data_IF_088817735438
#
_entry.id   IF_088817735438
#
_cell.length_a   1.000
_cell.length_b   1.000
_cell.length_c   1.000
_cell.angle_alpha   90.00
_cell.angle_beta   90.00
_cell.angle_gamma   90.00
#
_symmetry.space_group_name_H-M   'P 1'
#
loop_
_entity.id
_entity.type
_entity.pdbx_description
1 polymer ?
#
# COMPACT_ATOMS: atom_id res chain seq x y z
N UNK A 1 40.06 16.85 64.44
CA UNK A 1 38.72 16.88 64.27
C UNK A 1 38.16 17.58 62.65
N UNK A 2 38.46 16.70 61.70
CA UNK A 2 37.19 15.74 61.39
C UNK A 2 36.45 16.70 60.59
N UNK A 3 35.88 16.42 59.56
CA UNK A 3 36.01 15.30 58.49
C UNK A 3 35.78 15.89 57.10
N UNK A 4 36.36 15.59 55.76
CA UNK A 4 36.02 15.71 54.52
C UNK A 4 35.24 14.78 54.54
N UNK A 5 34.16 14.80 53.30
CA UNK A 5 34.18 14.42 51.78
C UNK A 5 32.82 15.08 51.27
N UNK A 6 32.50 15.66 49.92
CA UNK A 6 33.08 14.45 48.74
C UNK A 6 32.26 15.17 47.63
N UNK A 7 33.09 15.27 46.08
CA UNK A 7 32.49 15.97 45.22
C UNK A 7 31.46 15.42 44.49
N UNK A 8 30.60 16.12 43.90
CA UNK A 8 29.35 15.98 42.89
C UNK A 8 29.37 17.15 42.02
N UNK A 9 29.79 16.56 40.70
CA UNK A 9 29.97 17.40 39.33
C UNK A 9 28.67 16.64 38.70
N UNK A 10 27.79 17.72 38.74
CA UNK A 10 26.61 17.17 37.33
C UNK A 10 27.24 16.60 36.25
N UNK A 11 26.74 15.07 36.05
CA UNK A 11 26.50 14.65 34.34
C UNK A 11 25.21 14.91 33.84
N UNK A 12 25.57 15.73 32.92
CA UNK A 12 24.39 16.35 31.66
C UNK A 12 23.44 14.91 31.39
N UNK A 13 22.82 14.01 31.48
CA UNK A 13 22.12 13.47 31.22
C UNK A 13 21.34 13.30 29.69
N UNK A 14 22.55 13.29 28.58
CA UNK A 14 21.53 13.24 27.22
C UNK A 14 20.19 12.45 27.53
N UNK A 15 19.03 12.49 27.87
CA UNK A 15 17.85 12.04 27.71
C UNK A 15 17.76 12.22 25.92
N UNK A 16 17.25 11.17 25.50
CA UNK A 16 17.14 10.25 24.33
C UNK A 16 16.11 9.80 24.54
N UNK A 17 14.94 10.98 24.36
CA UNK A 17 13.26 10.50 24.39
C UNK A 17 13.04 9.89 22.93
N UNK A 18 12.62 8.45 23.33
CA UNK A 18 12.10 7.24 22.29
C UNK A 18 10.56 7.87 22.33
N UNK A 19 10.04 8.67 21.16
CA UNK A 19 8.82 8.66 21.32
C UNK A 19 7.96 7.29 20.60
N UNK A 20 7.37 6.99 21.34
CA UNK A 20 6.49 5.74 21.37
C UNK A 20 5.19 6.02 19.99
N UNK A 21 5.64 5.56 18.80
CA UNK A 21 4.51 5.94 17.59
C UNK A 21 3.80 4.46 17.93
N UNK A 22 2.78 4.57 18.18
CA UNK A 22 1.66 3.40 18.69
C UNK A 22 0.61 3.67 17.44
N UNK A 23 1.29 3.37 16.00
CA UNK A 23 -0.17 3.11 14.66
C UNK A 23 -1.34 2.23 15.30
N UNK A 24 -2.03 3.04 15.64
CA UNK A 24 -3.28 2.18 15.57
C UNK A 24 -4.23 2.07 14.57
N UNK A 25 -4.25 1.33 13.66
CA UNK A 25 -5.20 0.85 12.41
C UNK A 25 -5.61 -0.53 12.43
N UNK A 26 -6.50 -1.21 12.70
CA UNK A 26 -6.96 -1.80 12.00
C UNK A 26 -8.86 -1.54 11.80
N UNK A 27 -9.44 -0.16 11.47
CA UNK A 27 -10.92 -0.39 11.66
C UNK A 27 -11.14 -0.04 10.73
N UNK A 28 -10.97 -0.17 9.20
CA UNK A 28 -11.65 0.60 7.80
C UNK A 28 -11.17 -0.51 7.22
N UNK A 29 -10.64 -1.36 7.30
CA UNK A 29 -10.24 -2.63 6.31
C UNK A 29 -11.00 -3.74 6.38
N UNK A 30 -11.94 -4.07 7.99
CA UNK A 30 -12.55 -4.92 8.01
C UNK A 30 -14.04 -4.88 7.26
N UNK A 31 -14.37 -3.49 7.14
CA UNK A 31 -15.48 -2.81 6.68
C UNK A 31 -16.00 -3.35 5.05
N UNK A 32 -14.68 -3.44 4.51
CA UNK A 32 -14.81 -3.66 2.78
C UNK A 32 -14.74 -5.01 2.36
N UNK A 33 -14.29 -6.06 3.81
CA UNK A 33 -14.61 -7.54 3.48
C UNK A 33 -15.90 -8.26 4.01
N UNK A 34 -16.83 -7.37 4.58
CA UNK A 34 -18.38 -7.77 4.89
C UNK A 34 -19.04 -7.45 3.67
N UNK A 35 -18.54 -6.29 2.19
CA UNK A 35 -19.41 -6.52 1.42
C UNK A 35 -19.25 -7.50 -0.15
N UNK A 36 -18.54 -8.94 0.74
CA UNK A 36 -18.49 -10.19 -0.25
C UNK A 36 -19.77 -10.83 -0.24
N UNK A 37 -21.15 -10.62 0.05
CA UNK A 37 -22.09 -11.19 -0.13
C UNK A 37 -23.53 -10.12 -0.76
N UNK A 38 -23.09 -9.28 -2.01
CA UNK A 38 -24.42 -8.82 -2.57
C UNK A 38 -25.02 -9.65 -3.34
N UNK A 39 -25.78 -10.03 -2.65
CA UNK A 39 -27.12 -10.49 -3.65
C UNK A 39 -28.13 -9.70 -3.47
N UNK A 40 -28.05 -8.69 -2.51
CA UNK A 40 -29.16 -7.73 -2.47
C UNK A 40 -29.24 -6.33 -2.78
N UNK A 41 -28.05 -6.16 -3.60
CA UNK A 41 -27.66 -4.80 -4.82
C UNK A 41 -28.61 -5.52 -5.92
N UNK A 42 -28.80 -6.12 -6.77
CA UNK A 42 -29.73 -6.96 -7.65
C UNK A 42 -31.14 -6.19 -7.59
N UNK A 43 -31.64 -6.12 -6.67
CA UNK A 43 -33.22 -6.06 -6.61
C UNK A 43 -33.48 -4.47 -6.53
N UNK A 44 -32.69 -3.85 -6.23
CA UNK A 44 -32.33 -2.19 -5.49
C UNK A 44 -31.76 -1.29 -6.41
N UNK A 45 -32.76 -0.13 -6.21
CA UNK A 45 -31.79 0.92 -7.35
C UNK A 45 -30.73 1.66 -6.09
N UNK A 46 -29.72 1.99 -6.75
CA UNK A 46 -28.84 2.14 -6.26
C UNK A 46 -28.83 3.59 -5.82
N UNK A 47 -29.81 4.65 -6.30
CA UNK A 47 -29.69 5.81 -6.13
C UNK A 47 -31.21 6.28 -5.18
N UNK A 48 -32.57 5.77 -5.71
CA UNK A 48 -33.60 6.03 -4.49
C UNK A 48 -33.39 5.13 -3.18
N UNK A 49 -33.01 4.07 -3.23
CA UNK A 49 -32.66 3.01 -2.51
C UNK A 49 -33.71 1.78 -2.49
N UNK A 50 -34.87 1.99 -2.73
CA UNK A 50 -36.20 1.48 -3.18
C UNK A 50 -35.86 0.19 -4.24
N UNK A 51 -36.88 -0.62 -4.18
CA UNK A 51 -36.97 -1.83 -4.85
C UNK A 51 -37.27 -1.55 -6.30
N UNK A 52 -36.86 -2.28 -7.42
CA UNK A 52 -37.41 -2.10 -8.59
C UNK A 52 -38.31 -2.67 -8.94
N UNK A 53 -39.35 -3.09 -8.21
CA UNK A 53 -40.69 -3.65 -8.30
C UNK A 53 -41.53 -2.43 -8.49
N UNK A 54 -42.69 -2.64 -9.72
CA UNK A 54 -43.26 -1.71 -10.52
C UNK A 54 -42.74 0.04 -10.72
N UNK A 55 -41.33 0.18 -11.10
CA UNK A 55 -40.65 0.87 -11.56
C UNK A 55 -39.87 1.20 -12.78
N UNK A 56 -40.16 0.31 -13.87
CA UNK A 56 -39.59 0.18 -14.98
C UNK A 56 -37.91 0.06 -15.07
N UNK A 57 -37.70 -0.88 -14.37
CA UNK A 57 -35.65 -1.29 -14.18
C UNK A 57 -34.84 -1.07 -15.42
N UNK A 58 -34.06 -0.66 -15.43
CA UNK A 58 -33.43 -0.08 -16.83
C UNK A 58 -31.73 -0.46 -16.56
N UNK A 59 -31.69 -1.30 -17.63
CA UNK A 59 -30.30 -1.71 -17.01
C UNK A 59 -29.32 -1.02 -18.39
N UNK A 60 -27.89 -0.63 -18.11
CA UNK A 60 -26.54 0.29 -18.49
C UNK A 60 -25.79 -0.53 -18.64
N UNK A 61 -25.46 -0.58 -20.11
CA UNK A 61 -24.08 -1.16 -20.60
C UNK A 61 -23.16 -1.61 -19.13
N UNK A 62 -22.91 -0.75 -18.27
CA UNK A 62 -21.73 -0.95 -17.45
C UNK A 62 -22.25 -2.07 -16.45
N UNK A 63 -23.40 -2.88 -16.97
CA UNK A 63 -24.07 -3.61 -15.80
C UNK A 63 -25.14 -3.26 -14.61
N UNK A 64 -24.78 -1.91 -14.47
CA UNK A 64 -26.18 -1.25 -13.35
C UNK A 64 -27.56 -0.83 -13.11
N UNK A 65 -28.45 -1.14 -12.60
CA UNK A 65 -29.67 -0.57 -12.96
C UNK A 65 -30.14 0.17 -11.81
N UNK A 66 -31.09 0.67 -12.70
CA UNK A 66 -31.63 2.10 -12.32
C UNK A 66 -33.22 2.50 -12.35
N UNK A 67 -33.84 2.40 -11.52
CA UNK A 67 -35.62 3.17 -12.03
C UNK A 67 -35.10 4.26 -13.30
N UNK A 68 -36.35 4.36 -14.04
CA UNK A 68 -36.34 4.63 -15.04
C UNK A 68 -36.36 6.57 -14.73
N UNK A 69 -37.18 6.86 -13.76
CA UNK A 69 -36.70 8.22 -13.26
C UNK A 69 -35.85 8.58 -12.39
N UNK A 70 -35.07 7.41 -12.17
CA UNK A 70 -33.40 7.56 -11.40
C UNK A 70 -32.18 7.54 -12.37
N UNK A 71 -32.40 7.36 -13.79
CA UNK A 71 -31.33 7.67 -14.61
C UNK A 71 -30.92 8.89 -15.06
N UNK A 72 -29.85 9.22 -14.70
CA UNK A 72 -29.05 10.62 -14.66
C UNK A 72 -29.68 11.12 -16.40
N UNK A 73 -29.57 12.70 -16.14
CA UNK A 73 -29.96 13.30 -17.65
C UNK A 73 -29.03 13.25 -18.82
N UNK A 74 -28.88 13.36 -19.96
CA UNK A 74 -28.02 13.18 -20.79
C UNK A 74 -27.23 14.13 -20.71
N UNK A 75 -25.78 13.94 -20.51
CA UNK A 75 -24.61 14.98 -20.12
C UNK A 75 -23.89 15.77 -20.90
N UNK A 76 -24.23 15.18 -22.27
CA UNK A 76 -23.87 15.60 -23.75
C UNK A 76 -24.73 15.25 -24.83
N UNK A 77 -24.98 16.22 -25.38
CA UNK A 77 -25.53 15.37 -26.96
C UNK A 77 -24.40 15.70 -28.20
N UNK A 78 -24.51 14.44 -28.81
CA UNK A 78 -23.03 14.37 -29.95
C UNK A 78 -24.58 14.08 -31.25
N UNK A 79 -23.72 15.33 -32.21
CA UNK A 79 -24.60 14.62 -33.65
C UNK A 79 -23.47 13.49 -34.14
N UNK A 80 -24.08 12.09 -34.34
CA UNK A 80 -23.55 11.36 -34.74
C UNK A 80 -23.03 12.55 -36.53
N UNK A 81 -22.27 12.19 -36.76
CA UNK A 81 -21.43 12.92 -38.02
C UNK A 81 -21.12 11.79 -39.23
N UNK A 82 -21.11 10.47 -38.54
CA UNK A 82 -20.13 9.13 -39.15
C UNK A 82 -20.99 7.75 -39.30
N UNK A 83 -21.76 7.97 -40.55
CA UNK A 83 -22.95 6.68 -41.26
C UNK A 83 -21.30 6.13 -42.01
N UNK A 84 -21.11 5.44 -41.31
CA UNK A 84 -20.01 4.48 -42.43
C UNK A 84 -21.02 4.41 -44.03
N UNK A 85 -20.56 4.65 -44.69
CA UNK A 85 -20.80 4.16 -46.36
C UNK A 85 -20.68 2.95 -46.61
N UNK A 86 -22.44 2.57 -46.26
CA UNK A 86 -22.18 0.87 -47.70
C UNK A 86 -22.39 1.31 -48.75
N UNK A 87 -21.46 0.77 -50.24
CA UNK A 87 -21.66 1.93 -51.32
C UNK A 87 -22.85 1.44 -52.21
N UNK A 88 -24.21 0.47 -51.32
CA UNK A 88 -25.17 0.26 -51.98
C UNK A 88 -26.31 0.18 -51.58
N UNK A 89 -27.17 2.06 -51.69
CA UNK A 89 -28.57 1.79 -51.72
C UNK A 89 -28.56 3.67 -51.67
N UNK A 90 -28.82 4.08 -53.22
CA UNK A 90 -29.37 5.52 -53.41
C UNK A 90 -30.86 5.87 -52.78
N UNK A 91 -30.45 7.39 -52.69
CA UNK A 91 -31.93 8.37 -52.07
C UNK A 91 -32.78 7.89 -51.46
N UNK A 92 -33.18 8.68 -49.97
CA UNK A 92 -33.96 9.08 -49.55
C UNK A 92 -33.65 9.85 -48.32
N UNK A 93 -33.74 11.38 -48.68
CA UNK A 93 -32.72 12.48 -47.74
C UNK A 93 -33.63 13.18 -47.01
N UNK A 94 -34.19 11.98 -46.16
CA UNK A 94 -35.53 12.39 -44.85
C UNK A 94 -35.16 11.67 -43.88
N UNK A 95 -34.26 11.27 -43.21
CA UNK A 95 -34.01 10.83 -42.06
C UNK A 95 -32.88 11.56 -40.93
N UNK A 96 -34.33 12.21 -40.05
CA UNK A 96 -33.55 12.98 -38.77
C UNK A 96 -32.18 12.80 -38.43
N UNK A 97 -31.12 14.00 -37.95
CA UNK A 97 -29.97 13.71 -37.67
C UNK A 97 -30.24 13.02 -36.12
N UNK A 98 -29.46 11.76 -35.87
CA UNK A 98 -29.74 10.94 -34.65
C UNK A 98 -28.87 11.73 -33.68
N UNK A 99 -29.10 12.72 -32.93
CA UNK A 99 -28.37 13.01 -31.60
C UNK A 99 -28.79 11.99 -30.53
N UNK A 100 -27.28 11.41 -30.54
CA UNK A 100 -26.84 10.62 -29.39
C UNK A 100 -26.89 11.23 -28.28
N UNK A 101 -27.21 11.01 -27.29
CA UNK A 101 -27.66 11.27 -25.84
C UNK A 101 -26.09 10.04 -25.16
N UNK A 102 -25.44 11.02 -24.40
CA UNK A 102 -25.28 10.42 -23.40
C UNK A 102 -24.72 10.55 -22.39
N UNK A 103 -25.19 9.34 -21.51
CA UNK A 103 -25.60 9.37 -19.92
C UNK A 103 -23.87 9.01 -19.06
N UNK A 104 -24.26 9.15 -17.70
CA UNK A 104 -22.85 8.74 -17.28
C UNK A 104 -23.69 8.07 -15.91
N UNK A 105 -23.11 6.91 -16.44
CA UNK A 105 -23.29 5.87 -14.08
C UNK A 105 -23.33 6.29 -13.07
N UNK A 106 -24.00 6.98 -12.31
CA UNK A 106 -23.78 7.08 -11.41
C UNK A 106 -22.76 6.35 -10.22
N UNK A 107 -22.68 5.09 -10.48
CA UNK A 107 -21.59 3.85 -9.06
C UNK A 107 -20.75 4.15 -9.89
N UNK A 108 -20.30 3.29 -10.93
CA UNK A 108 -18.89 2.97 -11.64
C UNK A 108 -18.64 4.52 -12.39
N UNK A 109 -19.34 5.58 -12.94
CA UNK A 109 -19.02 6.07 -13.64
C UNK A 109 -18.56 6.54 -14.71
N UNK A 110 -18.81 4.81 -15.48
CA UNK A 110 -18.83 5.03 -16.95
C UNK A 110 -19.86 5.73 -17.71
N UNK A 111 -19.08 5.69 -18.66
CA UNK A 111 -19.98 6.78 -20.04
C UNK A 111 -20.89 6.07 -20.83
N UNK A 112 -22.36 5.76 -20.88
CA UNK A 112 -22.94 5.18 -22.35
C UNK A 112 -23.40 5.87 -23.13
N UNK A 113 -24.33 5.31 -24.34
CA UNK A 113 -25.38 5.85 -25.09
C UNK A 113 -26.40 5.41 -24.43
N UNK A 114 -27.45 6.56 -24.58
CA UNK A 114 -28.75 6.16 -23.94
C UNK A 114 -29.39 5.41 -24.80
N UNK A 115 -29.36 5.44 -26.54
CA UNK A 115 -30.07 4.21 -26.97
C UNK A 115 -29.47 2.76 -26.82
N UNK A 116 -28.54 2.59 -26.32
CA UNK A 116 -27.90 0.94 -25.69
C UNK A 116 -28.51 0.81 -23.67
N UNK A 117 -29.52 1.55 -23.17
CA UNK A 117 -30.05 1.57 -22.38
C UNK A 117 -31.10 0.42 -22.84
N UNK A 118 -30.86 -0.82 -21.91
CA UNK A 118 -32.00 -1.99 -22.08
C UNK A 118 -33.16 -1.93 -20.64
N UNK A 119 -34.85 -2.58 -21.02
CA UNK A 119 -34.80 -2.71 -20.11
C UNK A 119 -34.74 -3.93 -19.05
N UNK A 120 -34.71 -4.06 -17.93
CA UNK A 120 -33.98 -4.69 -17.25
C UNK A 120 -35.00 -6.32 -17.13
N UNK A 121 -35.27 -6.96 -17.63
CA UNK A 121 -36.22 -8.27 -17.58
C UNK A 121 -35.95 -9.10 -16.42
N UNK A 122 -34.88 -9.40 -15.72
CA UNK A 122 -33.98 -9.76 -14.87
C UNK A 122 -34.82 -9.80 -13.49
N UNK A 123 -34.97 -8.63 -13.38
CA UNK A 123 -36.32 -7.88 -12.08
C UNK A 123 -37.32 -8.60 -12.42
N UNK A 124 -37.92 -9.82 -11.57
CA UNK A 124 -38.99 -10.41 -11.98
C UNK A 124 -40.12 -9.39 -10.96
N UNK A 125 -41.22 -9.03 -11.78
CA UNK A 125 -42.18 -8.79 -11.29
C UNK A 125 -42.91 -9.49 -10.32
N UNK A 126 -42.20 -10.29 -8.97
CA UNK A 126 -43.22 -10.89 -8.03
C UNK A 126 -44.32 -10.98 -8.15
N UNK A 127 -45.14 -11.45 -8.19
CA UNK A 127 -46.02 -11.77 -8.27
C UNK A 127 -46.52 -11.28 -6.69
N UNK A 128 -47.53 -10.45 -6.63
CA UNK A 128 -48.06 -9.68 -5.34
C UNK A 128 -48.08 -11.29 -4.48
N UNK A 129 -47.27 -11.13 -3.59
CA UNK A 129 -48.23 -11.73 -1.91
C UNK A 129 -49.41 -10.95 -2.11
N UNK A 130 -50.42 -12.03 -2.12
CA UNK A 130 -51.61 -11.17 -1.74
C UNK A 130 -51.84 -10.62 -0.62
N UNK A 131 -52.12 -9.12 -0.65
CA UNK A 131 -52.65 -8.20 0.45
C UNK A 131 -54.00 -8.05 0.01
N UNK A 132 -54.99 -8.69 1.45
CA UNK A 132 -56.29 -8.99 1.05
C UNK A 132 -57.09 -8.37 0.33
N UNK A 133 -56.84 -7.39 -0.30
CA UNK A 133 -57.62 -6.44 -0.87
C UNK A 133 -57.05 -5.81 -2.60
N UNK A 134 -56.54 -6.60 -3.06
CA UNK A 134 -56.06 -6.41 -4.83
C UNK A 134 -56.93 -7.44 -5.99
N UNK A 135 -57.90 -6.56 -6.88
CA UNK A 135 -58.55 -7.15 -8.05
C UNK A 135 -57.61 -8.42 -8.20
N UNK A 136 -57.72 -9.52 -8.49
CA UNK A 136 -57.17 -10.56 -9.26
C UNK A 136 -56.81 -10.53 -10.31
N UNK A 137 -55.71 -10.22 -10.60
CA UNK A 137 -55.21 -9.86 -12.35
C UNK A 137 -55.30 -10.99 -13.32
N UNK A 138 -56.91 -11.42 -14.15
CA UNK A 138 -56.95 -11.80 -14.96
C UNK A 138 -56.04 -11.90 -15.90
N UNK A 139 -55.40 -13.37 -16.21
CA UNK A 139 -54.71 -13.61 -17.50
C UNK A 139 -55.78 -13.73 -18.70
N UNK A 140 -55.40 -12.92 -20.21
CA UNK A 140 -56.21 -13.07 -21.07
C UNK A 140 -55.30 -14.66 -22.43
N UNK A 141 -56.76 -14.73 -22.72
CA UNK A 141 -56.16 -15.79 -23.79
C UNK A 141 -55.60 -14.89 -24.91
N UNK A 142 -54.69 -15.58 -25.56
CA UNK A 142 -53.62 -15.48 -26.14
C UNK A 142 -54.39 -15.55 -27.96
N UNK A 143 -55.01 -16.57 -28.15
CA UNK A 143 -55.31 -17.09 -29.61
C UNK A 143 -56.42 -16.57 -30.07
N UNK A 144 -56.94 -15.14 -29.51
CA UNK A 144 -58.27 -14.45 -30.39
C UNK A 144 -58.05 -13.19 -29.57
N UNK A 145 -58.83 -12.24 -30.47
CA UNK A 145 -58.63 -10.82 -30.13
C UNK A 145 -59.24 -10.08 -29.41
N UNK A 146 -60.76 -11.02 -29.07
CA UNK A 146 -61.45 -10.76 -27.86
C UNK A 146 -61.06 -10.29 -26.59
N UNK A 147 -60.08 -10.32 -26.10
CA UNK A 147 -59.25 -10.09 -24.88
C UNK A 147 -60.20 -10.97 -23.72
N UNK A 148 -60.60 -11.85 -24.12
CA UNK A 148 -61.96 -12.89 -23.08
C UNK A 148 -60.29 -13.77 -21.71
N UNK A 149 -60.94 -13.65 -20.79
CA UNK A 149 -60.72 -14.17 -19.96
C UNK A 149 -59.88 -15.98 -20.05
N UNK A 150 -58.33 -15.76 -19.90
CA UNK A 150 -58.11 -17.31 -20.15
C UNK A 150 -58.36 -18.33 -18.93
N UNK A 151 -58.48 -19.38 -19.61
CA UNK A 151 -59.69 -20.36 -18.53
C UNK A 151 -58.62 -21.89 -18.42
N UNK A 152 -57.57 -21.77 -19.77
CA UNK A 152 -56.70 -23.04 -19.46
C UNK A 152 -55.11 -22.87 -20.12
N UNK A 153 -54.04 -23.46 -20.03
CA UNK A 153 -52.89 -22.97 -20.51
C UNK A 153 -52.58 -24.55 -21.00
N UNK A 154 -52.15 -24.16 -22.47
CA UNK A 154 -51.41 -25.48 -23.26
C UNK A 154 -50.48 -25.70 -22.75
N UNK A 155 -49.34 -26.71 -22.48
CA UNK A 155 -48.20 -27.11 -22.46
C UNK A 155 -47.72 -26.90 -23.72
N UNK A 156 -47.79 -27.27 -24.61
CA UNK A 156 -47.28 -27.81 -26.13
C UNK A 156 -47.21 -26.56 -26.95
N UNK A 157 -48.31 -25.59 -26.79
CA UNK A 157 -48.44 -24.38 -27.41
C UNK A 157 -47.77 -22.69 -26.61
N UNK A 158 -47.13 -23.37 -24.99
CA UNK A 158 -47.13 -22.45 -23.91
C UNK A 158 -48.02 -21.31 -24.34
N UNK A 159 -49.27 -21.40 -24.36
CA UNK A 159 -50.24 -20.23 -24.92
C UNK A 159 -51.97 -20.85 -23.78
N UNK A 160 -52.05 -19.24 -22.85
CA UNK A 160 -53.05 -19.43 -22.49
C UNK A 160 -54.45 -19.09 -23.53
N UNK A 161 -55.30 -19.89 -23.27
CA UNK A 161 -56.51 -20.00 -23.83
C UNK A 161 -58.00 -19.69 -23.52
N UNK A 162 -58.75 -19.00 -23.64
CA UNK A 162 -60.10 -19.01 -23.33
C UNK A 162 -60.79 -20.32 -23.71
N UNK A 163 -62.15 -20.42 -23.29
CA UNK A 163 -62.69 -21.73 -23.49
C UNK A 163 -62.98 -21.93 -24.44
N UNK A 164 -63.25 -20.81 -25.57
CA UNK A 164 -64.08 -21.06 -27.25
C UNK A 164 -62.03 -21.39 -27.45
N UNK A 165 -61.26 -20.98 -27.61
CA UNK A 165 -59.86 -21.01 -27.83
C UNK A 165 -59.27 -22.85 -27.67
N UNK A 166 -59.87 -23.14 -26.33
CA UNK A 166 -59.78 -24.55 -25.79
C UNK A 166 -59.73 -25.48 -27.22
N UNK A 167 -61.36 -25.28 -27.24
CA UNK A 167 -62.54 -26.23 -27.91
C UNK A 167 -61.58 -26.07 -29.20
N UNK A 168 -61.78 -24.91 -29.78
CA UNK A 168 -61.01 -25.04 -31.10
C UNK A 168 -59.51 -25.72 -30.88
N UNK A 169 -58.75 -25.63 -30.52
CA UNK A 169 -57.36 -26.47 -29.60
C UNK A 169 -57.70 -27.26 -29.83
N UNK A 170 -58.88 -28.47 -29.49
CA UNK A 170 -58.75 -29.76 -29.20
C UNK A 170 -59.50 -30.31 -30.73
N UNK A 171 -60.11 -29.23 -31.69
CA UNK A 171 -60.77 -30.12 -33.29
C UNK A 171 -59.93 -30.11 -33.67
N UNK A 172 -58.83 -29.29 -33.84
CA UNK A 172 -57.85 -28.84 -35.10
C UNK A 172 -56.48 -30.55 -34.26
N UNK A 173 -56.18 -30.77 -35.67
CA UNK A 173 -55.87 -32.02 -36.13
C UNK A 173 -54.48 -32.08 -35.35
N UNK A 174 -53.36 -31.02 -35.27
CA UNK A 174 -52.54 -30.70 -34.86
C UNK A 174 -52.58 -30.54 -33.23
N UNK A 175 -53.23 -29.93 -32.73
CA UNK A 175 -52.96 -29.67 -31.40
C UNK A 175 -54.54 -30.25 -30.17
N UNK A 176 -55.12 -30.73 -31.18
CA UNK A 176 -56.21 -32.02 -30.22
C UNK A 176 -55.28 -32.94 -29.05
N UNK A 177 -54.07 -33.21 -29.79
CA UNK A 177 -53.89 -34.26 -28.55
C UNK A 177 -52.20 -33.17 -27.55
N UNK A 178 -52.61 -32.06 -27.44
CA UNK A 178 -52.00 -31.23 -26.99
C UNK A 178 -52.75 -31.40 -25.38
N UNK A 179 -51.55 -31.13 -24.26
CA UNK A 179 -52.17 -31.39 -22.72
C UNK A 179 -52.56 -29.75 -22.12
N UNK A 180 -53.69 -29.88 -22.08
CA UNK A 180 -54.32 -27.99 -21.31
C UNK A 180 -54.74 -28.40 -19.94
N UNK A 181 -54.05 -27.46 -18.91
CA UNK A 181 -54.33 -27.62 -17.88
C UNK A 181 -55.01 -26.39 -17.43
N UNK A 182 -56.22 -26.52 -16.67
CA UNK A 182 -57.24 -25.36 -16.31
C UNK A 182 -56.72 -24.67 -15.44
N UNK A 183 -57.24 -23.58 -14.96
CA UNK A 183 -57.19 -22.36 -14.38
C UNK A 183 -57.06 -23.08 -12.32
N UNK A 184 -58.05 -23.67 -12.11
CA UNK A 184 -57.96 -23.96 -10.80
C UNK A 184 -57.16 -25.23 -10.41
N UNK A 185 -55.93 -25.97 -11.64
CA UNK A 185 -55.29 -26.92 -10.76
C UNK A 185 -53.98 -26.45 -11.21
N UNK A 186 -53.38 -25.37 -10.88
CA UNK A 186 -52.54 -24.64 -11.71
C UNK A 186 -51.56 -24.17 -9.83
N UNK A 187 -51.08 -24.79 -8.96
CA UNK A 187 -50.66 -24.15 -8.09
C UNK A 187 -49.28 -23.11 -8.52
N UNK A 188 -49.27 -21.96 -8.02
CA UNK A 188 -48.08 -21.50 -8.19
C UNK A 188 -46.92 -21.69 -8.02
N UNK A 189 -46.52 -22.66 -7.26
CA UNK A 189 -45.31 -23.56 -7.32
C UNK A 189 -45.25 -24.02 -8.90
N UNK A 190 -46.12 -24.97 -9.18
CA UNK A 190 -45.83 -25.88 -10.91
C UNK A 190 -45.77 -25.17 -11.91
N UNK A 191 -45.98 -23.61 -11.51
CA UNK A 191 -45.88 -22.18 -12.59
C UNK A 191 -44.71 -21.71 -12.72
N UNK A 192 -43.64 -21.83 -11.23
CA UNK A 192 -42.55 -21.63 -11.40
C UNK A 192 -41.15 -22.04 -12.65
N UNK A 193 -41.60 -23.10 -12.86
CA UNK A 193 -40.23 -24.00 -13.63
C UNK A 193 -40.37 -23.77 -15.36
N UNK A 194 -41.56 -23.07 -15.53
CA UNK A 194 -41.38 -23.09 -17.32
C UNK A 194 -42.82 -22.10 -17.29
N UNK A 195 -43.20 -21.09 -17.23
CA UNK A 195 -43.92 -20.14 -17.57
C UNK A 195 -43.20 -18.25 -17.36
N UNK A 196 -41.85 -18.12 -18.28
CA UNK A 196 -41.60 -16.79 -18.44
C UNK A 196 -42.45 -16.08 -19.24
N UNK A 197 -42.95 -14.86 -19.17
CA UNK A 197 -44.49 -14.38 -19.82
C UNK A 197 -43.37 -14.14 -20.98
N UNK A 198 -44.29 -14.56 -22.17
CA UNK A 198 -43.93 -14.43 -23.63
C UNK A 198 -43.78 -12.84 -23.97
N UNK A 199 -42.10 -12.88 -24.46
CA UNK A 199 -41.88 -11.29 -24.69
C UNK A 199 -41.96 -11.11 -26.26
N UNK A 200 -43.04 -10.45 -26.86
CA UNK A 200 -43.76 -10.04 -27.98
C UNK A 200 -42.73 -9.07 -28.77
N UNK A 201 -42.59 -9.07 -30.32
CA UNK A 201 -42.00 -8.60 -31.24
C UNK A 201 -42.40 -7.32 -31.03
N UNK A 202 -41.83 -5.97 -30.94
CA UNK A 202 -42.18 -4.81 -31.12
C UNK A 202 -42.58 -4.31 -32.49
N UNK A 203 -42.48 -5.15 -33.52
CA UNK A 203 -43.21 -4.73 -34.91
C UNK A 203 -44.28 -5.40 -35.00
N UNK A 204 -44.20 -6.90 -34.75
CA UNK A 204 -45.06 -7.83 -35.00
C UNK A 204 -45.46 -7.88 -33.43
N UNK A 205 -46.65 -7.46 -33.21
CA UNK A 205 -47.06 -7.22 -31.60
C UNK A 205 -48.08 -8.73 -31.08
N UNK A 206 -48.41 -9.23 -31.95
CA UNK A 206 -48.84 -10.50 -31.60
C UNK A 206 -48.27 -11.90 -31.63
N UNK A 207 -46.93 -11.60 -32.21
CA UNK A 207 -45.78 -12.61 -32.51
C UNK A 207 -44.60 -12.66 -31.55
N UNK A 208 -44.80 -13.83 -30.78
CA UNK A 208 -43.84 -13.78 -29.94
C UNK A 208 -42.27 -13.85 -30.35
N UNK A 209 -41.35 -13.70 -29.60
CA UNK A 209 -39.95 -14.16 -29.85
C UNK A 209 -39.33 -15.10 -29.18
N UNK A 210 -39.75 -16.21 -30.44
CA UNK A 210 -39.27 -17.82 -30.18
C UNK A 210 -37.90 -18.08 -31.11
N UNK A 211 -37.07 -17.15 -32.07
CA UNK A 211 -35.95 -17.25 -33.34
C UNK A 211 -34.92 -16.18 -31.90
N UNK A 212 -33.42 -16.88 -32.41
CA UNK A 212 -32.35 -15.62 -32.29
C UNK A 212 -31.63 -15.77 -33.41
N UNK A 213 -31.54 -14.83 -34.26
CA UNK A 213 -30.90 -14.03 -35.40
C UNK A 213 -29.09 -14.05 -34.88
N UNK A 214 -28.44 -15.64 -35.78
CA UNK A 214 -27.13 -15.18 -35.23
C UNK A 214 -26.58 -13.91 -35.88
N UNK A 215 -26.78 -13.76 -36.77
CA UNK A 215 -26.13 -12.58 -37.77
C UNK A 215 -26.09 -11.43 -37.03
N UNK A 216 -27.80 -11.13 -36.84
CA UNK A 216 -28.00 -9.72 -36.11
C UNK A 216 -27.39 -9.59 -34.37
N UNK A 217 -27.30 -11.20 -33.66
CA UNK A 217 -26.97 -10.92 -32.90
C UNK A 217 -28.56 -10.48 -31.85
N UNK A 218 -28.99 -10.81 -32.46
CA UNK A 218 -30.84 -10.35 -31.54
C UNK A 218 -32.14 -11.52 -31.51
N UNK A 219 -32.95 -11.47 -30.28
CA UNK A 219 -34.31 -12.22 -31.36
C UNK A 219 -35.09 -11.61 -31.87
N UNK A 220 -35.79 -12.71 -32.59
CA UNK A 220 -36.75 -12.60 -33.63
C UNK A 220 -38.08 -12.93 -33.83
N UNK A 221 -38.63 -12.68 -33.88
CA UNK A 221 -40.16 -13.93 -34.26
C UNK A 221 -40.28 -13.85 -35.74
N UNK A 222 -41.20 -15.29 -35.61
CA UNK A 222 -41.24 -15.72 -37.08
C UNK A 222 -41.53 -14.66 -38.30
N UNK A 223 -42.23 -13.52 -38.39
CA UNK A 223 -42.32 -13.14 -39.37
C UNK A 223 -41.10 -12.04 -39.59
N UNK A 224 -40.15 -11.29 -38.11
CA UNK A 224 -39.15 -11.06 -39.00
C UNK A 224 -38.15 -11.81 -39.75
N UNK A 225 -38.01 -13.29 -39.15
CA UNK A 225 -37.25 -13.70 -39.68
C UNK A 225 -37.38 -14.04 -41.36
N UNK A 226 -38.51 -14.17 -41.90
CA UNK A 226 -38.97 -14.55 -43.02
C UNK A 226 -38.74 -12.91 -44.14
N UNK A 227 -39.01 -12.02 -43.33
CA UNK A 227 -38.79 -10.28 -44.24
C UNK A 227 -37.70 -9.71 -44.25
N UNK A 228 -37.13 -9.06 -43.03
CA UNK A 228 -36.24 -8.57 -42.67
C UNK A 228 -34.61 -9.55 -42.49
N UNK A 229 -35.03 -10.86 -42.28
CA UNK A 229 -33.60 -11.63 -41.96
C UNK A 229 -33.20 -12.94 -42.62
N UNK A 230 -34.19 -12.64 -44.03
CA UNK A 230 -34.34 -13.95 -44.56
C UNK A 230 -33.42 -14.84 -44.73
N UNK A 231 -32.09 -13.64 -45.52
CA UNK A 231 -30.55 -14.90 -45.75
C UNK A 231 -29.76 -14.77 -44.20
N UNK A 232 -30.11 -14.95 -43.07
CA UNK A 232 -29.60 -14.33 -41.52
C UNK A 232 -29.63 -16.15 -41.44
N UNK A 233 -28.21 -16.48 -40.67
CA UNK A 233 -28.26 -17.35 -39.95
C UNK A 233 -29.08 -17.34 -38.82
N UNK A 234 -30.00 -18.41 -37.90
CA UNK A 234 -31.18 -18.46 -37.00
C UNK A 234 -30.69 -20.00 -36.38
N UNK A 235 -31.31 -19.68 -34.72
CA UNK A 235 -31.33 -20.67 -33.82
C UNK A 235 -32.64 -20.64 -33.44
N UNK A 236 -33.36 -21.87 -33.27
CA UNK A 236 -34.64 -21.35 -31.76
C UNK A 236 -33.78 -20.79 -30.69
N UNK A 237 -34.88 -20.22 -29.94
CA UNK A 237 -34.35 -19.94 -28.63
C UNK A 237 -34.05 -20.70 -27.65
N UNK A 238 -34.20 -22.09 -27.04
CA UNK A 238 -33.58 -23.03 -26.25
C UNK A 238 -32.07 -23.74 -26.22
N UNK A 239 -32.38 -23.44 -27.77
CA UNK A 239 -30.68 -24.08 -28.29
C UNK A 239 -29.51 -23.08 -28.45
N UNK A 240 -30.37 -21.77 -28.63
CA UNK A 240 -29.90 -20.52 -28.71
C UNK A 240 -28.98 -20.11 -26.64
N UNK A 241 -30.22 -20.27 -26.35
CA UNK A 241 -29.91 -19.72 -24.69
C UNK A 241 -28.74 -20.38 -24.16
N UNK A 242 -28.74 -22.28 -24.38
CA UNK A 242 -28.41 -23.27 -23.62
C UNK A 242 -26.67 -23.08 -24.56
N UNK A 243 -26.74 -22.26 -25.63
CA UNK A 243 -25.28 -22.27 -26.07
C UNK A 243 -24.74 -21.15 -25.45
N UNK A 244 -25.60 -20.00 -25.80
CA UNK A 244 -25.16 -18.66 -25.09
C UNK A 244 -24.79 -18.47 -23.46
N UNK A 245 -25.59 -19.50 -22.41
CA UNK A 245 -25.45 -19.95 -21.29
C UNK A 245 -23.79 -20.14 -20.68
N UNK A 246 -23.70 -21.41 -21.56
CA UNK A 246 -22.76 -22.14 -21.19
C UNK A 246 -21.47 -21.26 -21.69
N UNK A 247 -21.67 -20.21 -22.92
CA UNK A 247 -20.56 -19.53 -23.42
C UNK A 247 -20.41 -18.37 -21.74
N UNK A 248 -21.08 -17.87 -21.73
CA UNK A 248 -21.21 -16.90 -20.64
C UNK A 248 -20.69 -17.49 -18.91
N UNK A 249 -21.00 -18.65 -18.93
CA UNK A 249 -20.81 -19.61 -17.33
C UNK A 249 -19.02 -19.37 -17.52
N UNK A 250 -18.92 -20.16 -18.97
CA UNK A 250 -17.04 -20.04 -18.74
C UNK A 250 -16.29 -19.17 -18.44
N UNK A 251 -16.30 -17.64 -19.60
CA UNK A 251 -16.80 -16.36 -19.17
C UNK A 251 -16.44 -16.01 -18.19
N UNK A 252 -17.26 -16.14 -17.18
CA UNK A 252 -17.60 -15.93 -15.92
C UNK A 252 -16.36 -16.57 -14.95
N UNK A 253 -16.22 -17.65 -15.23
CA UNK A 253 -14.97 -18.19 -14.32
C UNK A 253 -13.75 -18.14 -14.94
N UNK A 254 -13.61 -17.36 -16.31
CA UNK A 254 -12.14 -16.70 -16.84
C UNK A 254 -12.25 -15.29 -15.94
N UNK A 255 -13.08 -14.75 -15.55
CA UNK A 255 -12.79 -13.39 -14.95
C UNK A 255 -13.22 -13.28 -12.83
N UNK A 256 -13.09 -15.06 -12.85
CA UNK A 256 -13.34 -15.23 -11.22
C UNK A 256 -11.38 -15.98 -10.98
N UNK A 257 -10.98 -16.40 -12.03
CA UNK A 257 -9.42 -16.63 -12.20
C UNK A 257 -8.61 -15.27 -12.61
N UNK A 258 -9.31 -14.56 -13.56
CA UNK A 258 -8.82 -13.30 -13.60
C UNK A 258 -8.22 -12.38 -12.26
N UNK A 259 -9.63 -12.34 -11.47
CA UNK A 259 -9.67 -12.00 -9.81
C UNK A 259 -8.69 -12.23 -9.03
N UNK A 260 -8.78 -13.46 -8.86
CA UNK A 260 -8.02 -14.39 -7.94
C UNK A 260 -5.94 -13.94 -8.58
N UNK A 261 -5.75 -13.84 -9.56
CA UNK A 261 -4.61 -13.61 -10.12
C UNK A 261 -4.32 -12.33 -9.62
N UNK A 262 -5.06 -10.87 -10.03
CA UNK A 262 -5.02 -9.29 -9.42
C UNK A 262 -5.44 -9.35 -7.93
N UNK A 263 -5.88 -10.61 -6.89
CA UNK A 263 -5.55 -10.52 -5.79
C UNK A 263 -4.45 -10.96 -4.99
N UNK A 264 -3.61 -11.71 -5.69
CA UNK A 264 -2.28 -11.95 -5.63
C UNK A 264 -1.23 -11.23 -5.85
N UNK A 265 -1.72 -10.51 -6.96
CA UNK A 265 -1.02 -9.34 -7.39
C UNK A 265 -0.91 -8.14 -5.73
N UNK A 266 -1.86 -7.75 -5.28
CA UNK A 266 -2.43 -7.30 -4.73
C UNK A 266 -1.41 -6.93 -3.03
N UNK A 267 -1.69 -8.15 -2.88
CA UNK A 267 -1.02 -9.05 -1.84
C UNK A 267 0.69 -9.00 -1.76
N UNK A 268 1.43 -9.04 -3.19
CA UNK A 268 2.27 -9.37 -3.19
C UNK A 268 2.75 -7.48 -2.85
N UNK A 269 2.20 -6.92 -3.81
CA UNK A 269 2.64 -5.31 -3.72
C UNK A 269 2.24 -4.61 -1.96
N UNK A 270 1.66 -4.92 -0.75
CA UNK A 270 0.89 -4.74 0.29
C UNK A 270 2.30 -5.71 0.24
N UNK A 271 2.51 -6.57 0.73
CA UNK A 271 3.98 -7.03 1.20
C UNK A 271 5.17 -6.49 0.62
N UNK A 272 5.27 -6.27 -0.38
CA UNK A 272 6.72 -5.58 -0.66
C UNK A 272 6.61 -4.14 -0.37
N UNK A 273 5.37 -3.30 -0.24
CA UNK A 273 5.16 -2.07 0.94
C UNK A 273 5.61 -2.19 1.75
N UNK A 274 5.38 -2.92 3.12
CA UNK A 274 5.77 -3.69 4.29
C UNK A 274 7.35 -3.84 4.40
N UNK A 275 7.69 -4.50 3.74
CA UNK A 275 9.03 -5.24 3.21
C UNK A 275 10.05 -3.25 3.25
N UNK A 276 10.09 -2.67 2.44
CA UNK A 276 10.51 -1.86 2.25
C UNK A 276 10.57 -0.78 3.59
N UNK A 277 9.07 -0.50 4.57
CA UNK A 277 9.46 -0.12 5.55
C UNK A 277 9.97 -0.80 6.79
N UNK A 278 10.19 -1.88 6.76
CA UNK A 278 10.72 -3.18 7.74
C UNK A 278 12.09 -2.51 7.15
N UNK A 279 12.45 -2.58 6.04
CA UNK A 279 14.08 -2.35 5.98
C UNK A 279 14.43 -0.67 6.20
N UNK A 280 13.74 0.03 6.47
CA UNK A 280 14.02 1.63 6.44
C UNK A 280 14.19 1.81 7.90
N UNK A 281 13.45 0.87 8.26
CA UNK A 281 13.56 0.80 10.03
C UNK A 281 14.85 0.04 10.61
N UNK A 282 15.25 -0.82 9.91
CA UNK A 282 16.77 -1.40 9.94
C UNK A 282 17.82 -0.76 10.13
N UNK A 283 18.08 -0.16 8.68
CA UNK A 283 18.89 0.80 8.76
C UNK A 283 18.77 2.15 8.95
N UNK A 284 18.09 2.32 9.25
CA UNK A 284 18.02 3.55 10.16
C UNK A 284 18.48 3.02 12.01
N UNK A 285 18.02 2.29 12.34
CA UNK A 285 18.76 1.30 13.35
C UNK A 285 20.39 1.10 13.34
N UNK A 286 20.40 0.62 12.52
CA UNK A 286 22.23 0.25 12.37
C UNK A 286 22.70 1.65 11.98
N UNK A 287 21.82 2.91 11.62
CA UNK A 287 22.67 3.83 11.03
C UNK A 287 23.28 4.69 12.77
N UNK A 288 22.16 4.55 13.24
CA UNK A 288 22.07 5.23 14.79
C UNK A 288 22.91 4.08 15.80
N UNK A 289 23.04 2.90 15.58
CA UNK A 289 23.91 2.07 16.08
C UNK A 289 25.37 2.52 15.76
N UNK A 290 25.61 3.02 14.61
CA UNK A 290 26.94 3.38 14.05
C UNK A 290 27.58 4.25 14.70
N UNK A 291 26.33 5.14 15.18
CA UNK A 291 26.65 7.40 15.35
C UNK A 291 27.07 6.50 16.64
N UNK A 292 26.45 5.56 17.74
CA UNK A 292 26.58 5.70 19.25
C UNK A 292 27.88 4.91 19.10
N UNK A 293 28.66 3.81 18.35
CA UNK A 293 29.73 3.37 18.19
C UNK A 293 31.35 4.45 18.39
N UNK A 294 30.70 5.23 17.12
CA UNK A 294 31.84 6.63 17.01
C UNK A 294 31.77 7.21 18.19
N UNK A 295 30.81 7.63 18.58
CA UNK A 295 31.12 8.43 19.76
C UNK A 295 31.68 7.78 20.93
N UNK A 296 31.12 6.36 21.20
CA UNK A 296 31.89 5.65 22.42
C UNK A 296 33.88 5.83 22.39
N UNK A 297 33.79 5.80 21.06
CA UNK A 297 35.41 5.22 20.28
C UNK A 297 36.04 6.77 20.68
N UNK A 298 35.40 7.46 20.12
CA UNK A 298 36.42 9.12 20.43
C UNK A 298 35.72 9.40 22.24
N UNK A 299 35.12 9.18 22.82
CA UNK A 299 35.05 9.38 24.43
C UNK A 299 36.05 8.58 25.02
N UNK A 300 36.23 6.85 24.49
CA UNK A 300 37.53 6.57 24.81
C UNK A 300 39.07 6.93 24.92
N UNK A 301 38.73 7.26 23.56
CA UNK A 301 40.48 7.65 23.02
C UNK A 301 40.27 9.44 24.15
N UNK A 302 39.83 10.07 23.43
CA UNK A 302 39.41 11.45 25.05
C UNK A 302 39.94 11.05 26.62
N UNK A 303 39.70 10.09 27.32
CA UNK A 303 39.90 9.64 28.56
C UNK A 303 40.81 9.14 28.38
N UNK A 304 41.54 7.82 27.61
CA UNK A 304 43.07 7.67 27.27
C UNK A 304 43.59 9.26 27.37
N UNK A 305 43.90 9.96 26.22
CA UNK A 305 44.72 11.37 26.53
C UNK A 305 44.54 11.80 27.48
N UNK A 306 43.64 12.27 28.50
CA UNK A 306 43.35 13.10 29.57
C UNK A 306 44.09 11.90 30.47
N UNK A 307 44.25 10.96 31.07
CA UNK A 307 44.70 10.37 32.00
C UNK A 307 46.22 10.23 31.66
N UNK A 308 46.85 10.28 30.47
CA UNK A 308 47.98 10.12 30.08
C UNK A 308 48.46 11.63 31.02
N UNK A 309 48.01 12.98 30.31
CA UNK A 309 48.25 14.02 30.96
C UNK A 309 48.28 13.99 32.31
N UNK A 310 47.05 13.83 32.61
CA UNK A 310 47.45 13.45 34.37
C UNK A 310 48.57 13.09 34.90
N UNK A 311 48.94 11.99 34.50
CA UNK A 311 50.26 10.70 34.52
C UNK A 311 51.27 11.60 34.83
N UNK A 312 51.39 12.63 33.55
CA UNK A 312 52.77 13.43 33.26
C UNK A 312 52.62 14.82 33.81
N UNK A 313 51.26 14.89 34.48
CA UNK A 313 51.36 16.81 34.89
C UNK A 313 51.85 16.18 36.83
N UNK A 314 50.87 15.14 37.11
CA UNK A 314 51.60 14.36 38.25
C UNK A 314 52.83 13.79 38.74
N UNK A 315 53.85 13.34 37.69
CA UNK A 315 54.74 13.14 37.74
C UNK A 315 55.98 14.41 37.77
N UNK A 316 55.49 15.53 36.96
CA UNK A 316 56.23 16.31 37.18
C UNK A 316 56.04 17.37 38.36
N UNK A 317 55.22 17.07 38.83
CA UNK A 317 54.22 17.90 39.77
C UNK A 317 55.69 17.09 40.94
N UNK A 318 55.30 15.90 41.67
CA UNK A 318 56.16 15.21 42.24
C UNK A 318 57.45 15.71 42.02
N UNK A 319 58.34 15.83 41.18
CA UNK A 319 59.64 15.98 41.01
C UNK A 319 59.56 17.71 41.38
N UNK A 320 58.94 18.28 40.82
CA UNK A 320 58.99 19.72 41.68
C UNK A 320 59.06 19.75 43.32
N UNK A 321 58.12 19.23 43.62
CA UNK A 321 57.35 19.40 45.39
C UNK A 321 58.72 18.87 45.71
N UNK A 322 59.43 17.75 45.45
CA UNK A 322 61.18 17.21 45.91
C UNK A 322 61.59 18.24 45.90
N UNK A 323 62.13 18.78 44.82
CA UNK A 323 63.24 20.06 44.65
C UNK A 323 62.59 20.98 45.67
N UNK A 324 61.75 21.53 45.58
CA UNK A 324 61.29 22.52 46.64
C UNK A 324 61.26 21.93 48.09
N UNK A 325 61.15 20.93 48.20
CA UNK A 325 61.70 20.04 49.73
C UNK A 325 63.36 20.13 49.89
N UNK A 326 64.00 19.71 48.70
CA UNK A 326 65.45 19.88 48.64
C UNK A 326 66.08 21.52 49.15
N UNK A 327 65.26 22.15 48.60
CA UNK A 327 65.91 23.44 48.45
C UNK A 327 65.79 24.33 49.91
N UNK A 328 63.92 23.90 50.33
CA UNK A 328 63.65 24.46 51.79
C UNK A 328 64.73 23.61 52.68
N UNK A 329 64.92 22.52 53.08
CA UNK A 329 65.98 22.10 53.63
C UNK A 329 67.44 22.96 53.79
N UNK A 330 67.77 23.00 52.35
CA UNK A 330 69.28 23.55 52.30
C UNK A 330 69.26 24.91 52.83
N UNK A 331 68.13 25.75 52.61
CA UNK A 331 67.77 27.04 53.34
C UNK A 331 67.81 26.83 54.29
N UNK A 332 67.09 26.65 55.10
CA UNK A 332 67.43 26.40 56.61
C UNK A 332 68.43 25.69 57.14
N UNK A 333 69.23 24.70 56.20
CA UNK A 333 70.26 24.43 56.99
C UNK A 333 71.26 25.61 57.34
N UNK A 334 71.41 26.57 56.11
CA UNK A 334 72.33 27.97 55.65
C UNK A 334 71.80 28.91 56.97
N UNK A 335 70.81 28.86 57.14
CA UNK A 335 69.69 30.13 57.89
C UNK A 335 70.18 29.71 59.45
N UNK A 336 70.13 28.53 59.89
CA UNK A 336 71.00 27.70 60.94
C UNK A 336 72.29 28.07 61.08
N UNK A 337 73.31 27.79 60.41
CA UNK A 337 74.80 27.89 60.05
C UNK A 337 75.19 29.42 60.33
N UNK A 338 74.59 30.04 59.47
CA UNK A 338 74.46 31.82 59.47
C UNK A 338 73.80 32.58 60.82
N UNK A 339 72.78 31.95 61.15
CA UNK A 339 72.57 32.31 62.06
C UNK A 339 73.46 32.00 64.20
N UNK A 340 74.00 31.16 63.46
CA UNK A 340 74.82 30.53 64.70
C UNK A 340 76.19 30.94 64.87
N UNK A 341 76.47 31.37 63.99
CA UNK A 341 78.07 31.77 63.52
C UNK A 341 77.85 33.48 63.62
N UNK A 342 76.92 33.90 63.32
CA UNK A 342 76.93 35.43 63.95
C UNK A 342 76.65 35.50 65.71
N UNK A 343 76.01 34.69 66.02
CA UNK A 343 75.70 34.69 67.29
C UNK A 343 77.04 34.11 68.20
N UNK A 344 77.44 33.31 68.20
CA UNK A 344 79.18 32.85 68.40
C UNK A 344 79.95 34.05 68.22
N UNK A 345 79.96 34.19 67.08
CA UNK A 345 80.54 36.34 66.71
C UNK A 345 80.49 37.02 67.75
N UNK A 346 79.25 37.48 68.05
CA UNK A 346 79.20 38.37 69.18
C UNK A 346 79.36 38.28 70.58
N UNK A 347 79.47 37.00 71.10
CA UNK A 347 79.21 36.28 72.30
C UNK A 347 80.48 37.13 73.49
N UNK A 348 81.20 37.72 72.55
CA UNK A 348 81.98 38.05 73.34
C UNK A 348 83.36 36.68 74.41
N UNK A 349 83.12 36.16 74.52
CA UNK A 349 83.90 34.77 74.97
C UNK A 349 84.89 34.24 73.51
N UNK A 350 85.90 34.76 73.35
CA UNK A 350 87.36 34.05 72.61
C UNK A 350 87.50 33.02 73.09
N UNK A 351 87.32 32.16 74.08
CA UNK A 351 87.90 31.10 73.93
C UNK A 351 86.51 29.87 73.59
N UNK A 352 85.40 30.11 74.04
CA UNK A 352 84.48 28.89 73.25
C UNK A 352 84.51 28.98 71.98
N UNK A 353 84.27 30.71 71.48
CA UNK A 353 84.46 30.99 69.94
C UNK A 353 85.83 29.42 69.23
N UNK A 354 86.84 29.82 69.69
CA UNK A 354 88.47 28.90 69.48
C UNK A 354 87.95 27.48 69.59
N UNK A 355 87.23 27.39 70.69
CA UNK A 355 87.17 25.70 71.11
C UNK A 355 86.26 25.12 70.06
N UNK A 356 84.90 25.96 69.68
CA UNK A 356 83.93 25.63 68.18
C UNK A 356 84.70 25.73 67.10
N UNK A 357 85.49 26.89 66.81
CA UNK A 357 85.92 27.29 65.34
C UNK A 357 86.22 26.17 64.09
N UNK A 358 86.77 25.02 64.30
CA UNK A 358 87.07 24.13 63.46
C UNK A 358 85.49 23.09 63.36
N UNK A 359 84.63 23.41 64.24
CA UNK A 359 83.30 22.43 63.33
C UNK A 359 82.28 23.93 62.88
N UNK A 360 82.61 25.20 63.22
CA UNK A 360 81.78 25.94 62.22
C UNK A 360 82.76 26.56 61.24
N UNK A 361 83.69 26.35 60.82
CA UNK A 361 84.67 26.18 59.74
C UNK A 361 83.93 24.86 58.67
N UNK A 362 84.52 23.62 59.29
CA UNK A 362 84.07 22.65 58.93
C UNK A 362 82.54 22.43 58.52
N UNK A 363 81.48 23.06 59.15
CA UNK A 363 79.89 22.87 58.26
C UNK A 363 79.88 24.33 57.64
N UNK A 364 80.47 25.35 57.77
CA UNK A 364 80.59 26.31 56.54
C UNK A 364 81.11 26.11 55.12
N UNK A 365 82.66 25.40 55.53
CA UNK A 365 82.94 24.53 54.04
C UNK A 365 81.87 23.79 53.86
N UNK A 366 81.33 22.86 54.62
CA UNK A 366 80.76 22.15 53.35
C UNK A 366 79.11 22.53 52.71
N UNK A 367 78.86 23.31 53.64
CA UNK A 367 77.48 24.06 52.24
C UNK A 367 77.77 25.04 51.66
N UNK A 368 78.88 25.88 51.69
CA UNK A 368 79.76 26.51 50.43
C UNK A 368 79.79 25.49 49.55
N UNK A 369 80.30 23.98 50.12
CA UNK A 369 80.09 23.11 48.75
C UNK A 369 79.15 22.19 48.51
N UNK A 370 78.06 22.44 48.63
CA UNK A 370 76.78 21.95 48.69
C UNK A 370 76.18 22.68 47.45
N UNK A 371 76.26 21.71 46.61
CA UNK A 371 75.68 22.34 45.27
C UNK A 371 73.95 22.72 45.60
N UNK A 372 73.63 23.79 44.94
CA UNK A 372 72.55 24.35 44.46
C UNK A 372 71.39 23.43 43.65
N UNK A 373 70.59 22.75 44.22
CA UNK A 373 70.04 21.54 43.43
C UNK A 373 69.51 22.20 42.45
N UNK A 374 69.64 22.00 40.96
CA UNK A 374 69.55 22.24 39.78
C UNK A 374 67.81 22.99 39.58
N UNK A 375 67.95 24.30 39.05
CA UNK A 375 66.74 24.75 38.68
C UNK A 375 66.50 23.91 37.59
N UNK A 376 65.45 22.93 37.37
CA UNK A 376 64.55 22.48 36.76
C UNK A 376 64.17 24.06 36.09
N UNK A 377 65.07 24.86 34.99
CA UNK A 377 63.65 25.83 34.08
C UNK A 377 62.24 25.28 34.31
N UNK A 378 61.67 26.12 34.31
CA UNK A 378 60.04 26.02 33.81
C UNK A 378 59.77 25.71 32.36
N UNK A 379 59.67 24.06 32.16
CA UNK A 379 59.65 23.89 30.94
C UNK A 379 58.33 24.13 30.63
N UNK A 380 58.49 25.44 29.74
CA UNK A 380 58.23 26.11 28.49
C UNK A 380 58.01 24.97 27.92
N UNK A 381 56.79 24.86 26.92
CA UNK A 381 56.39 23.30 26.30
C UNK A 381 57.24 22.70 25.52
N UNK A 382 57.91 21.87 26.10
CA UNK A 382 58.61 20.61 25.33
C UNK A 382 58.32 20.29 23.77
N UNK A 383 58.42 21.27 23.18
CA UNK A 383 58.24 20.29 21.91
C UNK A 383 59.28 19.68 21.17
N UNK A 384 59.24 18.28 22.15
CA UNK A 384 59.77 16.55 21.79
C UNK A 384 59.13 15.90 23.03
N UNK A 385 58.16 15.31 22.46
CA UNK A 385 58.01 13.89 22.45
C UNK A 385 56.32 13.96 21.62
N UNK A 386 56.18 13.24 20.77
CA UNK A 386 54.93 12.88 20.07
C UNK A 386 54.02 12.77 20.51
N UNK A 387 53.34 13.65 21.10
CA UNK A 387 51.67 13.35 21.59
C UNK A 387 51.23 13.94 20.35
N UNK A 388 51.13 13.34 19.31
CA UNK A 388 50.29 13.53 17.92
C UNK A 388 48.88 13.74 17.83
N UNK A 389 48.72 15.21 18.61
CA UNK A 389 47.58 15.95 18.67
C UNK A 389 47.96 16.63 17.09
N UNK A 390 47.77 16.38 16.02
CA UNK A 390 47.87 16.86 14.96
C UNK A 390 46.52 17.03 14.60
N UNK A 391 46.57 18.82 15.16
CA UNK A 391 45.25 19.48 14.51
C UNK A 391 45.18 19.59 13.05
N UNK A 392 44.19 18.70 12.66
CA UNK A 392 43.51 18.21 11.82
C UNK A 392 43.56 19.44 10.39
N UNK A 393 44.64 19.49 10.24
CA UNK A 393 45.41 20.25 8.73
C UNK A 393 44.53 19.60 7.89
N UNK A 394 43.35 20.31 6.96
CA UNK A 394 42.80 20.45 6.25
C UNK A 394 43.59 19.51 4.97
N UNK A 395 43.98 18.14 4.71
CA UNK A 395 44.21 17.69 3.79
C UNK A 395 43.56 17.55 2.62
N UNK A 396 44.37 18.73 1.35
CA UNK A 396 43.73 18.41 0.04
C UNK A 396 43.59 17.39 -0.31
N UNK A 397 43.26 17.17 -1.47
CA UNK A 397 42.37 16.07 -2.09
C UNK A 397 43.39 14.88 -2.67
N UNK A 398 44.82 15.46 -2.48
CA UNK A 398 45.74 14.83 -3.79
C UNK A 398 46.99 14.63 -2.75
N UNK A 399 46.70 14.59 -1.89
CA UNK A 399 48.10 14.54 -1.23
C UNK A 399 48.72 13.06 -0.69
N UNK A 400 49.44 12.07 -1.11
CA UNK A 400 49.52 10.80 -0.64
C UNK A 400 50.42 10.63 0.41
N UNK A 401 51.18 11.68 1.38
CA UNK A 401 51.21 11.73 2.84
C UNK A 401 50.59 11.72 3.77
N UNK A 402 49.42 11.88 3.20
CA UNK A 402 48.53 11.89 4.33
C UNK A 402 47.96 10.33 4.71
N UNK A 403 48.27 9.59 4.73
CA UNK A 403 48.02 8.26 4.82
C UNK A 403 48.47 7.32 5.89
N UNK A 404 49.21 7.95 6.60
CA UNK A 404 50.02 7.50 7.64
C UNK A 404 49.48 8.02 9.53
N UNK A 405 48.19 9.00 8.98
CA UNK A 405 47.84 9.35 10.31
C UNK A 405 46.84 8.51 10.93
N UNK A 406 46.66 7.79 12.18
CA UNK A 406 45.74 6.93 12.54
C UNK A 406 44.25 7.64 13.04
N UNK A 407 44.07 8.77 12.93
CA UNK A 407 43.00 9.22 12.62
C UNK A 407 41.86 9.16 11.51
N UNK A 408 43.21 9.48 10.34
CA UNK A 408 42.04 9.18 8.74
C UNK A 408 41.99 7.30 8.89
N UNK A 409 42.34 6.63 9.39
CA UNK A 409 42.01 5.31 9.03
C UNK A 409 40.83 5.14 9.78
N UNK A 410 40.26 5.96 10.91
CA UNK A 410 38.45 6.10 11.24
C UNK A 410 37.80 6.21 10.08
N UNK A 411 37.90 7.46 9.31
CA UNK A 411 37.09 7.50 7.73
C UNK A 411 37.52 6.73 6.76
N UNK A 412 38.64 6.01 6.47
CA UNK A 412 38.73 5.12 5.31
C UNK A 412 38.75 3.91 5.75
N UNK A 413 38.84 2.81 6.90
CA UNK A 413 38.46 1.62 7.30
C UNK A 413 36.98 1.42 6.97
N UNK A 414 36.39 2.41 7.23
CA UNK A 414 34.17 2.19 7.65
C UNK A 414 33.97 3.07 6.40
N UNK A 415 34.23 3.28 5.40
CA UNK A 415 34.27 3.97 4.36
C UNK A 415 34.58 2.90 3.01
N UNK A 416 35.72 1.98 3.41
CA UNK A 416 36.08 0.72 2.37
C UNK A 416 35.40 -1.17 3.00
N UNK A 417 34.77 -0.60 4.12
CA UNK A 417 33.93 -2.10 4.44
C UNK A 417 32.97 -1.89 3.09
N UNK A 418 32.39 -3.28 2.72
CA UNK A 418 31.58 -3.41 1.50
C UNK A 418 29.94 -3.65 1.80
N UNK A 419 29.81 -1.96 2.31
CA UNK A 419 28.55 -1.67 2.31
C UNK A 419 28.03 -0.95 0.79
N UNK A 420 28.30 -0.85 -0.15
CA UNK A 420 28.21 -0.95 -1.15
C UNK A 420 29.38 -1.74 -2.40
N UNK A 421 28.82 -2.98 -2.34
CA UNK A 421 28.92 -3.63 -4.13
C UNK A 421 27.13 -3.67 -4.44
N UNK A 422 27.77 -2.77 -5.52
CA UNK A 422 26.64 -3.14 -7.00
C UNK A 422 24.76 -3.19 -6.54
N UNK A 423 24.39 -2.27 -5.97
CA UNK A 423 22.98 -1.85 -6.85
C UNK A 423 22.69 -1.78 -8.19
N UNK A 424 23.50 -1.55 -9.06
CA UNK A 424 23.34 -1.12 -10.81
C UNK A 424 23.72 -2.28 -11.56
N UNK A 425 23.04 -3.80 -11.28
CA UNK A 425 23.69 -4.63 -12.43
C UNK A 425 21.84 -5.52 -12.33
N UNK A 426 21.89 -6.74 -13.73
CA UNK A 426 20.21 -6.39 -13.80
C UNK A 426 19.82 -7.79 -13.19
N UNK A 427 18.39 -7.86 -13.49
CA UNK A 427 17.56 -8.81 -13.26
C UNK A 427 18.05 -10.17 -12.58
N UNK A 428 17.63 -10.56 -11.44
CA UNK A 428 17.77 -12.18 -11.19
C UNK A 428 17.48 -12.44 -9.47
N UNK A 429 16.64 -13.24 -8.81
CA UNK A 429 16.86 -13.98 -7.51
C UNK A 429 16.23 -12.93 -6.42
N UNK A 430 14.54 -12.29 -7.22
CA UNK A 430 13.38 -12.19 -6.51
C UNK A 430 11.97 -12.63 -7.26
N UNK A 431 12.34 -12.94 -8.43
CA UNK A 431 11.51 -13.60 -9.44
C UNK A 431 11.15 -15.27 -8.99
N UNK A 432 10.66 -15.73 -8.02
CA UNK A 432 10.21 -16.96 -7.76
C UNK A 432 8.70 -16.65 -6.73
N UNK A 433 8.52 -15.71 -6.48
CA UNK A 433 6.60 -15.19 -5.68
C UNK A 433 5.87 -14.82 -6.29
N UNK A 434 5.72 -14.34 -7.71
CA UNK A 434 4.97 -14.24 -8.54
C UNK A 434 4.91 -14.92 -10.23
N UNK A 435 5.44 -16.29 -9.91
CA UNK A 435 4.95 -16.63 -11.93
C UNK A 435 3.57 -16.27 -12.41
N UNK A 436 3.23 -15.10 -12.68
CA UNK A 436 1.46 -15.37 -13.32
C UNK A 436 1.72 -16.80 -14.15
N UNK A 437 0.42 -17.00 -14.12
CA UNK A 437 0.17 -18.02 -14.80
C UNK A 437 -0.12 -17.39 -16.25
N UNK A 438 0.67 -17.88 -17.08
CA UNK A 438 0.60 -17.98 -18.56
C UNK A 438 -0.50 -18.94 -18.85
N UNK A 439 -2.00 -18.41 -19.02
CA UNK A 439 -3.00 -18.64 -19.88
C UNK A 439 -2.72 -19.36 -21.13
N UNK A 440 -2.48 -20.35 -21.67
CA UNK A 440 -1.81 -21.06 -23.18
C UNK A 440 -3.68 -20.95 -23.76
N UNK A 441 -3.88 -20.14 -24.19
CA UNK A 441 -5.00 -20.08 -25.16
C UNK A 441 -4.17 -20.63 -26.94
N UNK A 442 -4.14 -22.06 -26.88
CA UNK A 442 -4.29 -22.97 -27.93
C UNK A 442 -5.09 -22.26 -29.23
N UNK A 443 -5.22 -21.77 -30.15
CA UNK A 443 -5.96 -21.47 -31.28
C UNK A 443 -5.25 -22.27 -32.19
N UNK A 444 -5.87 -23.59 -32.71
CA UNK A 444 -5.38 -24.35 -33.54
C UNK A 444 -6.21 -23.39 -35.03
N UNK A 445 -4.56 -23.62 -35.57
CA UNK A 445 -5.23 -22.74 -37.17
C UNK A 445 -4.76 -24.20 -37.90
N UNK A 446 -6.53 -24.78 -38.62
CA UNK A 446 -6.53 -25.69 -39.22
C UNK A 446 -5.97 -25.25 -41.02
N UNK A 447 -5.19 -25.63 -41.57
CA UNK A 447 -4.93 -25.41 -43.22
C UNK A 447 -6.21 -25.75 -43.47
N UNK A 448 -6.01 -25.01 -45.22
CA UNK A 448 -7.74 -25.83 -45.72
C UNK A 448 -7.24 -27.13 -46.76
#
# INVERSE_FOLDING_TARGET
MDESPEAAVDNDDLVIIVENEAESLPAEEERAKQLGGSLGLMDTCPVCKLNFHNREPKLLPCLHSFCKKCLPPPSRNLVNTEQRRDPQLQADNSKPREILNVIRCPVCRQECWEVEVLDNFFVKDSVEVPSSTVEKTSQVCMSCDDNTEATGFCVECVEFLCVTCIEAHQRVKFTRDHTIRQKEEMSPEAVGASTQKPVFCDIHKQEPLKLFCETCDRLTCRDCQLLKHKDHNYQFLEDAYRNHRQHLENMTHQLQEKRKAIEEVSNCINNGLQQVDENRKSVTNEIKKSICNLIMEINRKGKILVNQLETLTKDHEVGLKKQQEDVSHLTRHLDHVINFTKWATASHSGTALLYCKRLILCQIHYLMRANSPPALPPAGPRSDSSVNVRSIKSCQPNDNGCVLDTAHSISHIVISLPTFREFTGPEGKGQEGCKMAKSNNSVEKKPK
#
